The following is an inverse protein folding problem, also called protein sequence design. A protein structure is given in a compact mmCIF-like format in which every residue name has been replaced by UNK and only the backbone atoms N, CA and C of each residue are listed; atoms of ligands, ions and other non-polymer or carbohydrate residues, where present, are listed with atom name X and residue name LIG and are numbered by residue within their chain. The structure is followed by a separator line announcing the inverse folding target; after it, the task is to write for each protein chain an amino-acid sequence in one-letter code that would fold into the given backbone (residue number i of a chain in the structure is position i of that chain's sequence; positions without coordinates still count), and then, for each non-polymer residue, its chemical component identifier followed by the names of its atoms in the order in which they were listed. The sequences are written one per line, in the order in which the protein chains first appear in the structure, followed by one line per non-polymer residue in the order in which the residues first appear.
data_IF_757752501123
#
_entry.id   IF_757752501123
#
_cell.length_a   1.000
_cell.length_b   1.000
_cell.length_c   1.000
_cell.angle_alpha   90.00
_cell.angle_beta   90.00
_cell.angle_gamma   90.00
#
_symmetry.space_group_name_H-M   'P 1'
#
loop_
_entity.id
_entity.type
_entity.pdbx_description
1 polymer ?
#
# COMPACT_ATOMS: atom_id res chain seq x y z
N UNK A 1 4.83 -5.57 23.54
CA UNK A 1 4.25 -6.38 22.02
C UNK A 1 3.89 -7.63 22.93
N UNK A 2 2.30 -7.81 22.92
CA UNK A 2 2.08 -9.55 23.35
C UNK A 2 2.20 -10.40 22.03
N UNK A 3 3.15 -11.39 22.78
CA UNK A 3 3.44 -12.63 22.07
C UNK A 3 1.98 -13.77 22.17
N UNK A 4 1.25 -13.73 20.65
CA UNK A 4 0.63 -15.18 20.69
C UNK A 4 0.66 -16.50 19.71
N UNK A 5 1.25 -17.58 20.03
CA UNK A 5 1.51 -18.42 19.87
C UNK A 5 0.20 -19.24 18.78
N UNK A 6 0.39 -18.96 17.68
CA UNK A 6 -0.82 -20.14 16.63
C UNK A 6 -0.08 -21.07 15.97
N UNK A 7 -0.76 -22.22 15.97
CA UNK A 7 -0.43 -23.25 15.49
C UNK A 7 -1.21 -22.92 13.85
N UNK A 8 -0.80 -23.64 12.59
CA UNK A 8 -1.08 -23.32 11.14
C UNK A 8 -0.77 -24.50 10.62
N UNK A 9 -1.48 -25.37 9.24
CA UNK A 9 -1.63 -25.96 8.54
C UNK A 9 -0.95 -25.29 7.28
N UNK A 10 0.00 -25.53 6.56
CA UNK A 10 0.69 -25.51 5.51
C UNK A 10 0.91 -25.90 4.65
N UNK A 11 1.02 -26.28 3.22
CA UNK A 11 1.04 -27.08 1.85
C UNK A 11 2.73 -27.08 2.32
N UNK A 12 3.04 -28.34 1.54
CA UNK A 12 4.10 -28.95 1.49
C UNK A 12 5.40 -27.45 0.42
N UNK A 13 4.40 -26.67 -0.25
CA UNK A 13 4.89 -25.80 -1.20
C UNK A 13 5.65 -24.00 -0.45
N UNK A 14 4.80 -24.67 0.09
CA UNK A 14 5.31 -22.94 1.53
C UNK A 14 6.31 -23.99 2.00
N UNK A 15 6.17 -24.99 2.72
CA UNK A 15 6.79 -25.52 3.72
C UNK A 15 8.47 -25.47 3.29
N UNK A 16 8.44 -25.92 1.79
CA UNK A 16 10.02 -25.87 1.18
C UNK A 16 10.76 -24.01 0.90
N UNK A 17 9.54 -23.70 0.76
CA UNK A 17 9.69 -22.38 0.62
C UNK A 17 10.60 -21.18 1.71
N UNK A 18 9.84 -22.47 3.38
CA UNK A 18 10.32 -21.48 4.57
C UNK A 18 11.68 -22.28 4.59
N UNK A 19 11.85 -23.51 4.28
CA UNK A 19 12.75 -24.33 4.33
C UNK A 19 14.01 -23.40 3.60
N UNK A 20 13.98 -23.09 2.46
CA UNK A 20 14.51 -22.23 2.01
C UNK A 20 15.48 -21.27 2.06
N UNK A 21 14.41 -20.23 2.37
CA UNK A 21 14.60 -19.42 3.18
C UNK A 21 15.27 -18.98 4.73
N UNK A 22 15.26 -20.15 5.45
CA UNK A 22 16.50 -20.03 6.81
C UNK A 22 17.35 -21.15 6.11
N UNK A 23 17.54 -21.58 5.18
CA UNK A 23 18.94 -22.45 4.60
C UNK A 23 19.84 -21.54 3.80
N UNK A 24 18.73 -20.30 3.62
CA UNK A 24 19.57 -19.25 3.11
C UNK A 24 20.56 -18.40 3.78
N UNK A 25 19.92 -18.30 5.39
CA UNK A 25 20.86 -17.46 5.93
C UNK A 25 19.68 -16.29 6.44
N UNK A 26 18.66 -15.75 6.06
CA UNK A 26 17.96 -14.74 5.70
C UNK A 26 17.08 -14.83 6.94
N UNK A 27 16.55 -16.10 7.82
CA UNK A 27 15.78 -15.80 8.84
C UNK A 27 16.61 -16.93 9.64
N UNK A 28 16.04 -16.83 11.21
CA UNK A 28 16.28 -17.70 11.56
C UNK A 28 15.47 -18.75 11.97
N UNK A 29 14.32 -18.76 11.91
CA UNK A 29 12.98 -19.58 11.93
C UNK A 29 11.85 -19.47 11.42
N UNK A 30 10.97 -20.88 11.13
CA UNK A 30 9.75 -20.17 10.45
C UNK A 30 9.12 -19.00 11.08
N UNK A 31 8.92 -18.81 12.19
CA UNK A 31 8.13 -17.75 12.70
C UNK A 31 8.49 -16.50 12.43
N UNK A 32 9.48 -16.63 11.98
CA UNK A 32 10.05 -14.96 11.25
C UNK A 32 9.96 -15.08 9.61
N UNK A 33 10.19 -16.11 8.90
CA UNK A 33 9.88 -16.29 7.53
C UNK A 33 7.87 -15.65 7.46
N UNK A 34 7.05 -16.14 8.41
CA UNK A 34 5.77 -15.71 8.64
C UNK A 34 5.45 -14.74 9.04
N UNK A 35 5.94 -14.39 9.84
CA UNK A 35 5.72 -12.56 10.14
C UNK A 35 6.15 -11.88 9.14
N UNK A 36 7.69 -11.79 8.77
CA UNK A 36 8.08 -11.12 7.62
C UNK A 36 6.75 -11.25 6.42
N UNK A 37 6.18 -11.97 5.90
CA UNK A 37 5.50 -12.63 5.05
C UNK A 37 3.93 -12.16 5.22
N UNK A 38 3.53 -11.87 6.52
CA UNK A 38 2.34 -11.20 6.98
C UNK A 38 2.47 -9.59 7.44
N UNK A 39 3.58 -9.16 7.51
CA UNK A 39 3.84 -7.76 7.35
C UNK A 39 3.85 -7.65 5.93
N UNK A 40 3.76 -8.27 4.92
CA UNK A 40 3.88 -7.93 3.77
C UNK A 40 3.08 -7.88 3.03
N UNK A 41 2.05 -8.69 3.09
CA UNK A 41 0.33 -8.85 3.29
C UNK A 41 -0.30 -7.08 3.70
N UNK A 42 -0.09 -7.41 5.04
CA UNK A 42 -0.60 -6.14 5.84
C UNK A 42 -0.30 -4.89 5.11
N UNK A 43 0.94 -4.60 4.52
CA UNK A 43 1.35 -3.69 3.97
C UNK A 43 0.53 -2.91 2.40
N UNK A 44 0.78 -4.22 1.76
CA UNK A 44 -0.29 -4.48 0.42
C UNK A 44 -1.88 -4.35 0.36
N UNK A 45 -2.40 -4.97 1.45
CA UNK A 45 -3.80 -4.72 2.32
C UNK A 45 -3.77 -3.14 2.64
N UNK A 46 -3.07 -2.51 2.91
CA UNK A 46 -3.21 -1.07 3.55
C UNK A 46 -2.81 -0.73 2.46
N UNK A 47 -2.10 -0.52 1.44
CA UNK A 47 -1.51 0.54 0.13
C UNK A 47 -2.97 0.47 -0.64
N UNK A 48 -3.43 -0.78 -0.81
CA UNK A 48 -4.92 -1.16 -1.83
C UNK A 48 -5.81 -0.30 -1.38
N UNK A 49 -6.31 -0.15 0.16
CA UNK A 49 -7.38 0.20 1.03
C UNK A 49 -7.24 1.54 0.10
N UNK A 50 -5.94 2.18 0.88
CA UNK A 50 -5.78 3.79 0.62
C UNK A 50 -5.88 4.13 -0.46
N UNK A 51 -5.28 3.43 -1.66
CA UNK A 51 -5.58 3.84 -3.25
C UNK A 51 -7.01 4.01 -3.51
N UNK A 52 -7.99 2.56 -2.89
CA UNK A 52 -9.47 2.72 -3.46
C UNK A 52 -10.28 3.81 -2.32
N UNK A 53 -9.38 4.60 -1.30
CA UNK A 53 -10.06 5.68 -0.59
C UNK A 53 -10.25 6.88 -1.35
N UNK A 54 -9.15 7.22 -1.57
CA UNK A 54 -8.66 8.07 -2.41
C UNK A 54 -8.92 8.12 -4.24
N UNK A 55 -9.31 7.22 -4.76
CA UNK A 55 -9.97 7.38 -6.00
C UNK A 55 -11.67 7.14 -5.58
N UNK A 56 -12.50 6.84 -4.43
CA UNK A 56 -13.41 6.79 -4.17
C UNK A 56 -13.86 8.32 -4.00
N UNK A 57 -12.87 9.64 -2.93
CA UNK A 57 -12.74 10.76 -2.74
C UNK A 57 -12.89 11.68 -4.53
N UNK A 58 -11.61 10.99 -5.21
CA UNK A 58 -11.76 11.60 -6.33
C UNK A 58 -13.33 11.41 -6.69
N UNK A 59 -13.95 10.26 -7.21
CA UNK A 59 -15.49 10.17 -7.83
C UNK A 59 -16.58 11.18 -7.16
N UNK A 60 -16.26 11.20 -5.61
CA UNK A 60 -17.15 12.15 -4.71
C UNK A 60 -16.63 13.67 -5.32
N UNK A 61 -16.02 13.75 -5.54
CA UNK A 61 -15.30 15.65 -6.31
C UNK A 61 -15.69 15.96 -7.00
N UNK A 62 -15.78 14.83 -8.24
CA UNK A 62 -15.81 14.95 -9.91
C UNK A 62 -18.01 14.69 -10.04
N UNK A 63 -18.51 14.00 -8.82
CA UNK A 63 -19.62 14.06 -8.65
C UNK A 63 -20.58 15.42 -8.26
N UNK A 64 -19.73 15.91 -7.16
CA UNK A 64 -20.29 16.98 -6.48
C UNK A 64 -19.29 18.54 -7.49
N UNK A 65 -19.13 18.07 -8.35
CA UNK A 65 -18.65 19.48 -9.41
C UNK A 65 -17.25 19.78 -9.01
N UNK A 66 -16.52 19.33 -7.86
CA UNK A 66 -15.15 20.26 -6.91
C UNK A 66 -13.93 19.67 -7.94
N UNK A 67 -14.45 20.07 -9.53
CA UNK A 67 -13.01 19.71 -10.43
C UNK A 67 -12.83 21.00 -11.60
N UNK A 68 -11.58 21.17 -11.99
CA UNK A 68 -11.19 22.07 -12.97
C UNK A 68 -11.52 21.89 -14.50
N UNK A 69 -11.59 22.17 -15.35
CA UNK A 69 -11.25 21.12 -16.49
C UNK A 69 -10.53 22.59 -16.87
N UNK A 70 -9.11 22.09 -17.75
CA UNK A 70 -8.09 23.21 -18.18
C UNK A 70 -7.95 22.89 -20.03
N UNK A 71 -8.01 23.62 -21.06
CA UNK A 71 -7.96 23.15 -22.56
C UNK A 71 -6.95 22.91 -22.71
N UNK A 72 -5.75 23.18 -21.73
CA UNK A 72 -4.55 22.81 -22.33
C UNK A 72 -3.43 22.52 -20.72
N UNK A 73 -2.42 22.32 -21.14
CA UNK A 73 -1.22 21.63 -20.22
C UNK A 73 -0.23 22.93 -19.23
N UNK A 74 -0.65 24.20 -20.36
CA UNK A 74 -0.08 25.39 -20.45
C UNK A 74 -1.13 26.23 -18.93
N UNK A 75 -2.18 26.03 -19.08
CA UNK A 75 -3.01 26.28 -18.71
C UNK A 75 -3.64 26.06 -17.17
N UNK A 76 -2.97 24.91 -16.87
CA UNK A 76 -2.69 23.75 -15.78
C UNK A 76 -1.86 24.21 -15.17
N UNK A 77 -0.60 24.36 -15.80
CA UNK A 77 0.92 24.75 -15.58
C UNK A 77 0.92 26.30 -14.91
N UNK A 78 0.04 27.12 -15.29
CA UNK A 78 -0.04 28.94 -14.69
C UNK A 78 -1.22 28.79 -13.53
N UNK A 79 -2.19 28.03 -13.33
CA UNK A 79 -2.94 28.17 -12.38
C UNK A 79 -2.17 27.58 -11.35
N UNK A 80 -1.37 26.31 -11.72
CA UNK A 80 -0.68 25.58 -10.31
C UNK A 80 0.55 27.04 -9.69
N UNK A 81 0.87 27.87 -10.74
CA UNK A 81 2.19 28.99 -10.55
C UNK A 81 1.61 29.75 -9.88
N UNK A 82 0.25 30.29 -9.93
CA UNK A 82 -0.43 31.30 -9.35
C UNK A 82 -1.19 30.81 -7.73
N UNK A 83 -1.58 29.70 -7.78
CA UNK A 83 -2.32 29.37 -6.59
C UNK A 83 -1.08 29.05 -5.74
N UNK A 84 0.19 29.05 -5.87
CA UNK A 84 1.70 28.37 -5.07
C UNK A 84 2.08 30.23 -4.35
N UNK A 85 1.23 30.94 -5.40
CA UNK A 85 1.75 32.57 -5.05
C UNK A 85 0.82 33.51 -3.91
N UNK A 86 -0.35 32.71 -3.89
CA UNK A 86 -1.02 33.24 -2.87
C UNK A 86 -0.71 33.03 -1.27
N UNK A 87 -0.99 33.81 -0.40
CA UNK A 87 -0.61 33.40 1.03
C UNK A 87 -2.10 33.05 1.51
N UNK A 88 -1.39 31.84 2.22
CA UNK A 88 -2.39 31.31 3.06
C UNK A 88 -3.68 31.86 3.46
#
# INVERSE_FOLDING_TARGET
MSTHKRSIVIGEYFDGFIESQIASGRFNNASEVVRAALRLLETEEAKLAELRALIAEGDADIAAGRYFIYESADDLVRDIRESAKAPL
#
